data_IF_523444902731
#
_entry.id   IF_523444902731
#
_cell.length_a   1.000
_cell.length_b   1.000
_cell.length_c   1.000
_cell.angle_alpha   90.00
_cell.angle_beta   90.00
_cell.angle_gamma   90.00
#
_symmetry.space_group_name_H-M   'P 1'
#
loop_
_entity.id
_entity.type
_entity.pdbx_description
1 polymer ?
#
# COMPACT_ATOMS: atom_id res chain seq x y z
N UNK A 1 -5.78 -48.83 -43.35
CA UNK A 1 -6.02 -50.01 -42.12
C UNK A 1 -7.08 -49.21 -41.54
N UNK A 2 -8.18 -49.89 -41.12
CA UNK A 2 -8.48 -49.79 -39.85
C UNK A 2 -8.61 -48.79 -38.61
N UNK A 3 -9.65 -48.04 -38.21
CA UNK A 3 -10.87 -48.55 -37.65
C UNK A 3 -11.71 -47.77 -37.14
N UNK A 4 -12.64 -47.23 -37.25
CA UNK A 4 -13.79 -46.31 -36.44
C UNK A 4 -14.15 -46.97 -34.97
N UNK A 5 -14.23 -46.47 -34.34
CA UNK A 5 -15.66 -46.96 -33.25
C UNK A 5 -15.83 -45.59 -32.29
N UNK A 6 -17.40 -45.69 -32.53
CA UNK A 6 -18.05 -44.65 -31.67
C UNK A 6 -18.68 -45.06 -30.49
N UNK A 7 -19.06 -44.36 -29.64
CA UNK A 7 -20.52 -43.99 -28.73
C UNK A 7 -20.53 -43.63 -27.59
N UNK A 8 -20.60 -43.12 -26.40
CA UNK A 8 -22.34 -42.13 -26.68
C UNK A 8 -22.82 -41.16 -25.85
N UNK A 9 -24.04 -40.63 -26.76
CA UNK A 9 -24.96 -39.86 -25.59
C UNK A 9 -25.79 -40.34 -24.96
N UNK A 10 -25.88 -39.77 -23.65
CA UNK A 10 -27.29 -40.27 -23.51
C UNK A 10 -27.72 -39.75 -21.80
N UNK A 11 -28.18 -39.31 -21.31
CA UNK A 11 -29.79 -38.65 -20.45
C UNK A 11 -28.81 -38.31 -18.86
N UNK A 12 -29.51 -37.64 -18.15
CA UNK A 12 -30.82 -36.83 -17.97
C UNK A 12 -31.06 -36.97 -16.48
N UNK A 13 -31.71 -35.64 -16.15
CA UNK A 13 -32.53 -35.48 -15.18
C UNK A 13 -31.75 -35.62 -13.67
N UNK A 14 -31.39 -34.45 -12.44
CA UNK A 14 -32.84 -34.36 -12.07
C UNK A 14 -32.49 -33.01 -11.03
N UNK A 15 -33.52 -31.79 -11.00
CA UNK A 15 -33.46 -30.89 -9.45
C UNK A 15 -34.48 -31.21 -8.44
N UNK A 16 -34.51 -31.37 -7.04
CA UNK A 16 -35.36 -31.09 -6.60
C UNK A 16 -34.84 -29.57 -6.11
N UNK A 17 -36.12 -29.21 -6.00
CA UNK A 17 -36.69 -28.12 -5.34
C UNK A 17 -37.19 -28.47 -4.25
N UNK A 18 -37.19 -28.29 -2.65
CA UNK A 18 -37.43 -27.78 -1.32
C UNK A 18 -37.61 -26.53 -0.63
N UNK A 19 -38.09 -25.77 -1.10
CA UNK A 19 -39.54 -25.39 -0.06
C UNK A 19 -39.00 -25.68 1.33
N UNK A 20 -38.49 -24.28 2.38
CA UNK A 20 -38.37 -24.16 3.76
C UNK A 20 -38.82 -22.46 4.13
N UNK A 21 -39.36 -22.36 3.61
CA UNK A 21 -39.88 -20.76 4.65
C UNK A 21 -39.71 -21.00 5.99
N UNK A 22 -39.03 -20.61 6.88
CA UNK A 22 -39.94 -20.51 8.25
C UNK A 22 -39.19 -19.32 9.09
N UNK A 23 -39.64 -18.15 9.04
CA UNK A 23 -39.19 -16.99 9.88
C UNK A 23 -39.87 -17.26 11.16
N UNK A 24 -38.83 -17.04 11.96
CA UNK A 24 -39.28 -17.58 13.63
C UNK A 24 -39.34 -15.93 14.21
N UNK A 25 -40.07 -15.77 14.39
CA UNK A 25 -40.42 -13.86 14.84
C UNK A 25 -40.18 -14.20 16.60
N UNK A 26 -39.35 -13.93 16.92
CA UNK A 26 -39.25 -14.11 18.52
C UNK A 26 -39.94 -12.49 19.46
N UNK A 27 -41.00 -12.60 18.96
CA UNK A 27 -41.43 -11.21 20.04
C UNK A 27 -41.50 -12.18 21.94
N UNK A 28 -40.54 -10.90 22.03
CA UNK A 28 -40.04 -10.77 23.51
C UNK A 28 -41.41 -9.38 24.51
N UNK A 29 -41.99 -9.80 24.61
CA UNK A 29 -42.91 -8.77 25.76
C UNK A 29 -42.39 -9.00 27.53
N UNK A 30 -41.28 -7.70 27.32
CA UNK A 30 -40.93 -7.61 28.75
C UNK A 30 -42.07 -6.02 29.38
N UNK A 31 -43.35 -7.03 29.95
CA UNK A 31 -44.05 -6.12 30.70
C UNK A 31 -43.21 -5.54 32.07
N UNK A 32 -42.81 -4.76 32.55
CA UNK A 32 -41.96 -4.17 33.81
C UNK A 32 -43.53 -2.85 34.17
N UNK A 33 -44.25 -3.31 34.69
CA UNK A 33 -45.09 -2.49 35.92
C UNK A 33 -43.81 -2.36 37.04
N UNK A 34 -44.22 -0.87 37.39
CA UNK A 34 -43.32 -0.08 38.55
C UNK A 34 -43.25 0.77 38.85
N UNK A 35 -44.10 0.68 40.11
CA UNK A 35 -44.99 1.48 41.12
C UNK A 35 -44.85 3.07 40.65
N UNK A 36 -46.21 3.63 40.76
CA UNK A 36 -46.43 5.18 41.49
C UNK A 36 -45.98 5.26 42.51
N UNK A 37 -45.35 6.39 43.22
CA UNK A 37 -44.64 6.29 44.86
C UNK A 37 -45.03 8.33 44.40
N UNK A 38 -46.02 8.67 45.06
CA UNK A 38 -46.54 9.95 45.75
C UNK A 38 -45.69 10.99 46.37
N UNK A 39 -45.84 12.55 45.14
CA UNK A 39 -45.72 13.99 45.54
C UNK A 39 -44.30 13.84 46.41
N UNK A 40 -43.06 14.87 46.29
CA UNK A 40 -43.16 16.23 46.81
C UNK A 40 -42.81 17.26 45.97
N UNK A 41 -44.03 18.12 45.54
CA UNK A 41 -43.90 19.30 44.56
C UNK A 41 -43.01 20.26 45.27
N UNK A 42 -41.96 21.10 45.07
CA UNK A 42 -41.22 22.04 45.30
C UNK A 42 -41.03 23.11 43.87
N UNK A 43 -42.02 24.31 44.60
CA UNK A 43 -41.81 25.52 43.79
C UNK A 43 -40.14 25.87 43.29
N UNK A 44 -39.63 25.79 42.40
CA UNK A 44 -38.63 26.68 41.80
C UNK A 44 -39.08 27.82 40.74
N UNK A 45 -38.25 29.05 40.94
CA UNK A 45 -38.42 29.97 40.15
C UNK A 45 -38.80 29.87 38.66
N UNK A 46 -39.54 30.70 37.77
CA UNK A 46 -39.35 30.70 36.31
C UNK A 46 -37.74 31.44 36.13
N UNK A 47 -37.16 30.44 35.47
CA UNK A 47 -35.85 31.21 34.56
C UNK A 47 -36.22 31.56 33.35
N UNK A 48 -35.59 32.67 32.80
CA UNK A 48 -36.28 32.94 31.19
C UNK A 48 -35.43 32.05 30.18
N UNK A 49 -36.58 31.95 29.50
CA UNK A 49 -36.42 31.04 28.54
C UNK A 49 -35.23 31.51 27.67
N UNK A 50 -34.28 30.83 27.03
CA UNK A 50 -33.14 31.08 25.89
C UNK A 50 -33.96 30.40 24.73
N UNK A 51 -33.62 31.77 23.82
CA UNK A 51 -34.42 31.95 22.35
C UNK A 51 -33.53 31.09 21.55
N UNK A 52 -34.34 29.99 21.13
CA UNK A 52 -33.65 29.08 19.45
C UNK A 52 -32.98 29.38 19.29
N UNK A 53 -31.46 29.22 19.17
CA UNK A 53 -30.78 29.16 18.44
C UNK A 53 -31.05 27.80 17.64
N UNK A 54 -30.42 28.15 16.28
CA UNK A 54 -30.64 27.41 15.28
C UNK A 54 -29.42 25.99 15.03
N UNK A 55 -30.38 25.15 14.66
CA UNK A 55 -29.95 23.80 14.26
C UNK A 55 -28.45 23.85 14.28
N UNK A 56 -27.62 23.50 14.60
CA UNK A 56 -25.96 22.32 14.53
C UNK A 56 -26.89 21.58 14.01
N UNK A 57 -26.29 21.16 12.79
CA UNK A 57 -26.50 19.84 11.67
C UNK A 57 -25.50 18.93 12.44
N UNK A 58 -25.67 17.90 13.17
CA UNK A 58 -24.95 16.81 13.59
C UNK A 58 -23.78 16.65 12.73
N UNK A 59 -22.58 16.57 13.22
CA UNK A 59 -20.98 16.78 13.11
C UNK A 59 -21.49 15.15 11.99
N UNK A 60 -21.57 15.03 10.63
CA UNK A 60 -21.59 13.99 10.11
C UNK A 60 -20.10 13.30 10.37
N UNK A 61 -20.28 12.13 11.07
CA UNK A 61 -19.09 11.35 11.59
C UNK A 61 -18.76 10.53 9.90
N UNK A 62 -17.45 11.21 9.74
CA UNK A 62 -17.10 10.27 8.65
C UNK A 62 -16.61 9.50 8.67
N UNK A 63 -16.77 8.08 7.73
CA UNK A 63 -16.39 6.85 8.13
C UNK A 63 -15.57 6.76 7.24
N UNK A 64 -14.74 7.51 6.89
CA UNK A 64 -13.74 7.73 5.98
C UNK A 64 -12.76 7.53 6.93
N UNK A 65 -11.28 6.44 6.78
CA UNK A 65 -10.00 6.90 7.15
C UNK A 65 -8.92 6.59 5.91
N UNK A 66 -7.90 7.06 6.48
CA UNK A 66 -6.64 7.00 5.66
C UNK A 66 -5.83 6.21 5.80
N UNK A 67 -5.89 5.09 5.01
CA UNK A 67 -4.56 3.73 5.32
C UNK A 67 -3.53 3.65 4.72
N UNK A 68 -1.97 4.07 5.43
CA UNK A 68 -1.36 4.38 5.00
C UNK A 68 -0.43 2.85 4.45
N UNK A 69 0.47 3.39 3.05
CA UNK A 69 0.86 2.01 3.07
C UNK A 69 2.49 2.15 2.81
N UNK A 70 3.01 3.55 3.09
CA UNK A 70 4.30 4.24 3.63
C UNK A 70 4.61 4.16 4.88
N UNK A 71 5.29 3.82 5.45
CA UNK A 71 5.83 3.55 6.99
C UNK A 71 7.12 3.93 7.41
N UNK A 72 7.74 4.33 6.32
CA UNK A 72 9.40 4.54 6.43
C UNK A 72 9.08 5.94 6.07
N UNK A 73 9.39 6.84 6.93
CA UNK A 73 8.84 8.21 6.77
C UNK A 73 10.54 9.00 7.37
N UNK A 74 11.75 9.55 6.45
CA UNK A 74 12.48 10.59 6.94
C UNK A 74 12.67 11.96 6.89
N UNK A 75 13.26 12.64 7.42
CA UNK A 75 13.41 14.14 6.97
C UNK A 75 14.26 14.40 5.46
N UNK A 76 13.50 15.47 4.80
CA UNK A 76 13.47 15.35 3.23
C UNK A 76 12.20 14.87 2.44
N UNK A 77 12.46 14.55 1.10
CA UNK A 77 11.88 14.20 0.23
C UNK A 77 11.54 12.51 0.50
N UNK A 78 10.16 12.53 0.62
CA UNK A 78 8.78 10.99 0.50
C UNK A 78 7.83 10.59 -0.36
N UNK A 79 7.90 9.62 -1.17
CA UNK A 79 6.76 9.33 -1.42
C UNK A 79 5.58 9.32 -0.19
N UNK A 80 4.63 9.46 -0.27
CA UNK A 80 3.32 9.31 0.76
C UNK A 80 2.39 8.64 -0.27
N UNK A 81 2.08 7.23 -0.19
CA UNK A 81 1.20 6.04 -0.38
C UNK A 81 0.45 5.66 0.26
N UNK A 82 -0.71 5.88 0.04
CA UNK A 82 -1.99 5.82 1.12
C UNK A 82 -3.41 5.17 0.63
N UNK A 83 -4.49 4.71 1.24
CA UNK A 83 -5.72 4.86 0.59
C UNK A 83 -6.41 5.42 1.23
N UNK A 84 -7.80 5.44 0.70
CA UNK A 84 -9.07 6.38 1.62
C UNK A 84 -10.17 5.30 1.91
N UNK A 85 -10.84 4.48 2.70
CA UNK A 85 -11.54 3.79 3.36
C UNK A 85 -12.55 4.43 3.69
N UNK A 86 -13.66 3.76 3.08
CA UNK A 86 -15.04 4.24 4.02
C UNK A 86 -15.28 2.55 4.62
N UNK A 87 -15.92 2.80 5.75
CA UNK A 87 -15.97 1.50 6.52
C UNK A 87 -17.36 1.04 5.51
N UNK A 88 -18.11 2.11 4.93
CA UNK A 88 -19.37 1.09 4.51
C UNK A 88 -19.07 0.77 3.08
N UNK A 89 -18.61 1.97 2.25
CA UNK A 89 -18.71 1.84 0.44
C UNK A 89 -17.33 0.68 0.10
N UNK A 90 -16.20 1.13 1.10
CA UNK A 90 -14.92 0.24 0.58
C UNK A 90 -14.33 1.45 0.21
N UNK A 91 -13.12 1.31 -0.56
CA UNK A 91 -12.14 2.49 -0.86
C UNK A 91 -12.58 3.13 -2.39
N UNK A 92 -12.40 4.49 -1.61
CA UNK A 92 -12.53 5.44 -2.39
C UNK A 92 -11.51 5.56 -3.41
N UNK A 93 -12.19 6.02 -4.88
CA UNK A 93 -11.11 6.02 -6.14
C UNK A 93 -11.08 6.82 -7.13
N UNK A 94 -10.19 7.11 -7.85
CA UNK A 94 -10.30 8.18 -8.72
C UNK A 94 -11.31 9.59 -8.49
N UNK A 95 -10.71 9.59 -7.16
CA UNK A 95 -11.71 10.67 -6.17
C UNK A 95 -10.40 12.41 -7.01
N UNK A 96 -10.95 13.73 -7.26
CA UNK A 96 -9.71 14.51 -7.07
C UNK A 96 -9.47 14.62 -5.67
N UNK A 97 -8.32 14.36 -5.04
CA UNK A 97 -7.82 14.15 -3.80
C UNK A 97 -6.63 15.56 -3.56
N UNK A 98 -6.80 16.63 -2.80
CA UNK A 98 -5.88 17.62 -1.81
C UNK A 98 -5.29 17.15 -0.90
N UNK A 99 -4.22 16.76 -0.45
CA UNK A 99 -3.64 16.07 0.77
C UNK A 99 -2.63 17.06 1.05
N UNK A 100 -2.85 17.53 2.31
CA UNK A 100 -2.26 18.70 3.06
C UNK A 100 -1.19 18.26 4.63
N UNK A 101 0.10 18.40 4.95
CA UNK A 101 0.48 18.45 5.70
C UNK A 101 0.75 19.18 6.89
N UNK A 102 1.00 18.76 7.90
CA UNK A 102 0.71 19.43 9.37
C UNK A 102 1.52 18.94 10.29
N UNK A 103 2.90 19.79 11.19
CA UNK A 103 3.49 19.80 12.14
C UNK A 103 2.34 19.84 13.41
N UNK A 104 2.73 18.75 14.17
CA UNK A 104 2.34 18.47 15.57
C UNK A 104 3.21 18.07 16.77
N UNK A 105 3.91 19.16 16.57
CA UNK A 105 5.26 19.16 17.85
C UNK A 105 4.33 20.56 18.84
N UNK A 106 5.16 20.25 20.09
CA UNK A 106 5.10 21.44 21.24
C UNK A 106 3.52 21.87 21.22
N UNK A 107 2.69 20.53 20.85
CA UNK A 107 1.05 20.59 21.52
C UNK A 107 0.42 22.03 20.65
N UNK A 108 1.46 22.39 19.35
CA UNK A 108 0.44 23.15 18.88
C UNK A 108 0.62 22.14 17.31
N UNK A 109 -0.36 22.72 16.39
CA UNK A 109 -0.79 22.65 15.09
C UNK A 109 -0.21 23.59 13.80
N UNK A 110 1.19 23.31 13.32
CA UNK A 110 1.35 24.57 12.32
C UNK A 110 1.30 23.87 10.84
N UNK A 111 0.01 24.51 10.40
CA UNK A 111 -0.14 24.04 8.63
C UNK A 111 -1.49 24.80 7.75
N UNK A 112 -1.43 24.73 6.50
CA UNK A 112 -0.72 23.54 6.29
C UNK A 112 0.28 24.18 5.77
N UNK A 113 1.60 22.88 5.66
CA UNK A 113 2.93 23.08 5.11
C UNK A 113 3.40 23.25 3.67
N UNK A 114 2.66 21.71 3.27
CA UNK A 114 2.55 21.73 2.06
C UNK A 114 1.49 21.24 1.07
N UNK A 115 0.96 21.29 0.29
CA UNK A 115 -0.21 20.78 -0.53
C UNK A 115 -0.17 20.20 -1.84
N UNK A 116 -0.68 18.81 -2.03
CA UNK A 116 -0.14 18.27 -3.01
C UNK A 116 -1.50 17.76 -3.83
N UNK A 117 -1.88 17.32 -4.88
CA UNK A 117 -2.62 16.93 -5.14
C UNK A 117 -2.75 15.06 -5.35
N UNK A 118 -2.95 14.87 -4.84
CA UNK A 118 -2.57 13.13 -4.96
C UNK A 118 -2.98 12.36 -6.14
N UNK A 119 -2.26 11.48 -6.85
CA UNK A 119 -2.38 11.06 -7.80
C UNK A 119 -3.03 9.53 -7.87
N UNK A 120 -4.37 9.30 -8.11
CA UNK A 120 -4.44 7.71 -8.14
C UNK A 120 -4.15 6.94 -9.07
N UNK A 121 -2.97 6.06 -8.58
CA UNK A 121 -2.49 4.98 -8.99
C UNK A 121 -2.83 3.26 -8.64
N UNK A 122 -3.72 3.21 -9.84
CA UNK A 122 -4.23 1.73 -10.26
C UNK A 122 -3.22 0.53 -10.06
N UNK A 123 -3.36 -0.59 -9.18
CA UNK A 123 -2.57 -1.59 -9.28
C UNK A 123 -3.46 -2.40 -10.47
N UNK A 124 -2.32 -3.28 -10.78
CA UNK A 124 -2.25 -4.48 -11.66
C UNK A 124 -3.80 -5.86 -11.54
N UNK A 125 -3.91 -5.70 -9.94
CA UNK A 125 -4.67 -6.60 -9.60
C UNK A 125 -5.72 -6.35 -9.00
N UNK A 126 -7.13 -6.30 -10.14
CA UNK A 126 -8.49 -6.04 -9.81
C UNK A 126 -8.79 -4.55 -9.84
N UNK A 127 -9.34 -3.88 -9.23
CA UNK A 127 -9.70 -2.60 -9.04
C UNK A 127 -9.48 -1.90 -8.18
N UNK A 128 -8.13 -1.99 -6.94
CA UNK A 128 -7.38 -1.54 -6.57
C UNK A 128 -6.47 -0.54 -6.51
N UNK A 129 -6.17 0.07 -6.12
CA UNK A 129 -5.18 1.13 -6.07
C UNK A 129 -4.87 1.85 -4.99
N UNK A 130 -3.56 2.69 -5.05
CA UNK A 130 -3.85 4.20 -3.53
C UNK A 130 -3.89 5.12 -4.67
N UNK A 131 -3.40 6.16 -3.57
CA UNK A 131 -3.06 7.56 -3.58
C UNK A 131 -1.41 7.69 -3.71
N UNK A 132 -0.67 8.51 -4.42
CA UNK A 132 0.41 8.79 -3.83
C UNK A 132 0.90 10.61 -4.34
N UNK A 133 1.42 11.10 -2.98
CA UNK A 133 1.97 12.55 -3.46
C UNK A 133 3.31 12.32 -2.91
N UNK A 134 4.51 13.56 -3.02
CA UNK A 134 5.22 13.79 -2.78
C UNK A 134 5.84 15.07 -1.75
N UNK A 135 6.35 14.79 -0.36
CA UNK A 135 6.50 15.72 0.54
C UNK A 135 7.97 15.91 0.77
N UNK A 136 8.42 16.96 1.14
CA UNK A 136 9.57 17.19 1.71
C UNK A 136 9.75 17.90 3.41
N UNK A 137 9.59 17.15 4.02
CA UNK A 137 9.82 17.04 5.50
C UNK A 137 10.73 17.63 6.15
N UNK A 138 10.84 18.98 6.76
CA UNK A 138 11.93 19.90 6.70
C UNK A 138 12.83 19.09 8.40
N UNK A 139 11.97 18.71 9.35
CA UNK A 139 11.81 18.17 10.34
C UNK A 139 11.23 16.61 11.01
N UNK A 140 11.84 16.30 12.07
CA UNK A 140 11.87 15.03 12.31
C UNK A 140 10.58 15.51 13.89
N UNK A 141 9.40 14.45 14.04
CA UNK A 141 8.24 14.53 14.93
C UNK A 141 7.56 13.85 14.24
N UNK A 142 5.98 14.25 15.08
CA UNK A 142 4.90 14.04 15.08
C UNK A 142 4.11 14.87 13.66
N UNK A 143 3.51 14.73 12.94
CA UNK A 143 2.78 15.18 11.68
C UNK A 143 1.56 14.70 11.56
N UNK A 144 0.56 15.54 10.58
CA UNK A 144 -0.76 14.79 10.44
C UNK A 144 -0.59 15.57 8.76
N UNK A 145 -1.72 14.59 8.25
CA UNK A 145 -1.43 14.70 6.71
C UNK A 145 -3.61 14.97 6.51
N UNK A 146 -3.75 15.95 6.05
CA UNK A 146 -5.28 15.73 5.92
C UNK A 146 -5.80 15.97 4.75
N UNK A 147 -6.72 15.11 3.97
CA UNK A 147 -6.87 14.79 2.55
C UNK A 147 -8.40 15.50 2.64
N UNK A 148 -8.63 16.32 0.95
CA UNK A 148 -9.93 16.53 1.33
C UNK A 148 -10.24 16.23 -0.45
N UNK A 149 -11.53 15.84 -0.84
CA UNK A 149 -12.09 15.65 -1.71
C UNK A 149 -13.74 16.32 -1.67
N UNK A 150 -14.38 15.54 -2.85
CA UNK A 150 -15.55 16.15 -2.85
C UNK A 150 -16.55 14.27 -3.28
N UNK A 151 -17.55 13.86 -2.20
CA UNK A 151 -17.98 12.62 -1.97
C UNK A 151 -18.85 12.50 -3.60
N UNK A 152 -19.59 11.07 -3.91
CA UNK A 152 -20.69 11.01 -4.79
C UNK A 152 -21.91 12.04 -4.57
N UNK A 153 -21.99 12.17 -3.26
CA UNK A 153 -23.18 13.28 -3.58
C UNK A 153 -22.71 14.29 -3.62
N UNK A 154 -21.58 15.35 -3.94
CA UNK A 154 -21.39 16.33 -3.73
C UNK A 154 -21.09 17.11 -2.48
N UNK A 155 -20.46 16.16 -1.48
CA UNK A 155 -20.20 17.11 -0.26
C UNK A 155 -18.75 17.13 0.35
N UNK A 156 -18.12 18.00 0.59
CA UNK A 156 -16.79 17.75 0.80
C UNK A 156 -16.55 16.95 2.14
N UNK A 157 -15.32 16.13 2.02
CA UNK A 157 -15.04 15.07 2.94
C UNK A 157 -13.76 15.40 3.38
N UNK A 158 -13.14 15.94 4.32
CA UNK A 158 -11.85 16.02 4.80
C UNK A 158 -11.59 14.98 6.20
N UNK A 159 -10.41 14.10 5.67
CA UNK A 159 -10.12 13.09 6.96
C UNK A 159 -8.65 13.31 6.64
N UNK A 160 -8.58 12.92 7.90
CA UNK A 160 -6.86 13.08 8.70
C UNK A 160 -6.51 11.58 9.20
N UNK A 161 -4.87 11.93 9.00
CA UNK A 161 -3.97 10.38 9.75
C UNK A 161 -2.96 11.18 10.70
N UNK A 162 -2.57 11.22 11.69
CA UNK A 162 -1.26 10.67 12.00
C UNK A 162 0.01 10.53 11.00
N UNK A 163 1.01 10.75 11.12
CA UNK A 163 1.97 10.21 10.48
C UNK A 163 3.74 10.66 11.55
N UNK A 164 4.08 9.68 11.28
CA UNK A 164 5.73 10.15 12.02
C UNK A 164 6.69 9.94 11.40
N UNK A 165 7.53 10.82 11.04
CA UNK A 165 8.73 11.78 10.17
C UNK A 165 10.02 11.09 11.69
N UNK A 166 10.78 10.18 11.07
CA UNK A 166 12.01 10.26 11.52
C UNK A 166 13.67 11.30 11.51
N UNK A 167 14.17 11.28 12.13
CA UNK A 167 15.25 12.40 11.72
C UNK A 167 15.91 11.55 10.46
N UNK A 168 16.48 10.39 10.50
CA UNK A 168 16.78 9.43 9.15
C UNK A 168 15.32 8.73 8.91
N UNK A 169 15.52 8.06 7.74
CA UNK A 169 14.78 7.05 6.93
C UNK A 169 15.70 5.64 8.08
N UNK A 170 14.89 4.60 8.44
CA UNK A 170 15.24 3.53 8.17
C UNK A 170 15.79 2.50 7.06
N UNK A 171 15.55 3.05 5.84
CA UNK A 171 16.04 2.05 4.26
C UNK A 171 17.13 3.44 3.79
N UNK A 172 17.38 3.05 2.99
CA UNK A 172 18.60 3.75 2.33
C UNK A 172 17.94 5.16 1.66
N UNK A 173 18.01 6.51 1.76
CA UNK A 173 17.50 7.66 1.63
C UNK A 173 17.98 8.47 0.29
N UNK A 174 17.12 9.07 -0.23
CA UNK A 174 17.79 9.80 -1.75
C UNK A 174 18.78 11.02 -1.29
N UNK A 175 19.72 10.44 -1.93
CA UNK A 175 20.97 10.86 -1.96
C UNK A 175 22.04 10.27 -1.57
N UNK A 176 21.67 9.53 -0.75
CA UNK A 176 23.28 8.46 -0.81
C UNK A 176 23.17 7.42 -1.11
N UNK A 177 24.51 7.32 -1.13
CA UNK A 177 25.30 5.12 -1.60
C UNK A 177 24.24 4.12 -0.58
N UNK A 178 23.60 3.62 -1.60
CA UNK A 178 23.06 2.68 -0.50
C UNK A 178 24.38 1.06 -0.44
N UNK A 179 23.76 0.21 0.65
CA UNK A 179 24.65 -1.10 0.82
C UNK A 179 24.78 -1.31 -0.36
N UNK A 180 26.02 -1.83 -0.48
CA UNK A 180 26.72 -2.46 -1.16
C UNK A 180 26.66 -4.04 -1.20
N UNK A 181 25.25 -4.79 -1.66
CA UNK A 181 25.21 -5.81 -1.43
C UNK A 181 25.36 -7.18 -1.92
N UNK A 182 26.38 -8.16 -1.88
CA UNK A 182 26.74 -9.37 -2.44
C UNK A 182 25.50 -10.05 -3.31
N UNK A 183 24.75 -9.77 -3.69
CA UNK A 183 23.36 -10.64 -4.22
C UNK A 183 23.51 -11.68 -4.71
N UNK A 184 22.35 -13.09 -5.17
CA UNK A 184 22.58 -13.64 -5.58
C UNK A 184 22.30 -13.91 -6.90
N UNK A 185 23.40 -14.90 -7.68
CA UNK A 185 23.81 -14.62 -9.18
C UNK A 185 22.99 -16.20 -9.62
N UNK A 186 22.39 -16.04 -11.28
CA UNK A 186 21.87 -17.09 -11.57
C UNK A 186 22.91 -18.27 -11.86
N UNK A 187 24.11 -17.33 -12.31
CA UNK A 187 25.24 -18.66 -12.69
C UNK A 187 25.70 -19.54 -11.62
N UNK A 188 25.41 -18.84 -10.02
CA UNK A 188 25.28 -20.18 -9.01
C UNK A 188 24.47 -21.52 -8.91
N UNK A 189 23.44 -21.08 -9.15
CA UNK A 189 22.19 -21.81 -9.12
C UNK A 189 22.18 -23.17 -10.47
N UNK A 190 21.74 -24.33 -10.25
CA UNK A 190 21.05 -25.43 -11.31
C UNK A 190 19.78 -24.60 -11.97
N UNK A 191 18.92 -24.29 -10.95
CA UNK A 191 17.35 -23.76 -10.98
C UNK A 191 17.23 -22.35 -10.16
N UNK A 192 16.91 -21.70 -10.86
CA UNK A 192 16.29 -20.46 -10.66
C UNK A 192 15.32 -20.23 -9.08
N UNK A 193 14.57 -21.29 -9.63
CA UNK A 193 13.46 -21.89 -8.42
C UNK A 193 14.09 -22.02 -6.85
N UNK A 194 15.30 -22.08 -6.69
CA UNK A 194 16.15 -21.77 -5.57
C UNK A 194 16.65 -20.63 -5.24
N UNK A 195 16.19 -19.57 -6.20
CA UNK A 195 16.68 -18.43 -6.14
C UNK A 195 15.42 -17.17 -6.03
N UNK A 196 14.40 -17.53 -6.41
CA UNK A 196 13.68 -16.54 -6.37
C UNK A 196 12.19 -17.62 -6.49
N UNK A 197 11.17 -17.21 -5.95
CA UNK A 197 9.58 -17.47 -5.91
C UNK A 197 8.70 -16.79 -7.42
N UNK A 198 9.35 -16.09 -8.00
CA UNK A 198 9.01 -15.91 -9.29
C UNK A 198 8.96 -16.88 -10.12
N UNK A 199 7.47 -17.34 -10.15
CA UNK A 199 6.97 -18.44 -11.45
C UNK A 199 7.93 -18.04 -12.86
N UNK A 200 8.14 -17.15 -13.40
CA UNK A 200 8.56 -16.73 -14.51
C UNK A 200 10.04 -16.01 -14.82
N UNK A 201 11.40 -16.53 -14.13
CA UNK A 201 12.24 -16.15 -13.16
C UNK A 201 13.09 -15.36 -14.73
N UNK A 202 13.49 -14.53 -14.87
CA UNK A 202 14.47 -13.62 -16.01
C UNK A 202 15.37 -14.02 -15.10
N UNK A 203 16.75 -14.62 -16.52
CA UNK A 203 17.86 -14.89 -15.88
C UNK A 203 18.95 -13.44 -15.66
N UNK A 204 18.73 -12.64 -16.28
CA UNK A 204 19.16 -11.41 -16.54
C UNK A 204 19.18 -10.20 -15.78
N UNK A 205 17.98 -10.25 -14.41
CA UNK A 205 17.84 -9.80 -13.38
C UNK A 205 18.60 -10.76 -12.03
N UNK A 206 19.65 -11.21 -12.78
CA UNK A 206 20.30 -12.02 -12.11
C UNK A 206 21.79 -12.35 -12.17
N UNK A 207 21.99 -11.11 -13.26
CA UNK A 207 23.35 -11.24 -13.90
C UNK A 207 24.76 -10.45 -13.01
N UNK A 208 24.04 -9.51 -12.48
CA UNK A 208 24.87 -9.09 -11.35
C UNK A 208 24.59 -8.73 -10.15
N UNK A 209 25.64 -8.76 -8.69
CA UNK A 209 25.20 -8.12 -7.59
C UNK A 209 24.60 -6.52 -8.01
N UNK A 210 24.26 -6.98 -6.40
CA UNK A 210 23.90 -4.73 -5.98
C UNK A 210 25.55 -3.77 -5.96
N UNK A 211 26.04 -4.94 -5.51
CA UNK A 211 27.72 -4.27 -5.43
C UNK A 211 28.31 -3.78 -6.60
N UNK A 212 28.25 -4.92 -7.68
CA UNK A 212 28.90 -4.87 -8.67
C UNK A 212 28.35 -3.73 -10.28
N UNK A 213 27.03 -3.48 -9.80
CA UNK A 213 26.38 -2.70 -10.68
C UNK A 213 26.04 -1.37 -10.20
N UNK A 214 26.01 -1.23 -8.79
CA UNK A 214 26.77 0.33 -8.26
C UNK A 214 27.63 0.62 -8.62
N UNK A 215 29.05 0.06 -9.46
CA UNK A 215 30.03 0.59 -10.24
C UNK A 215 30.57 0.19 -11.25
N UNK A 216 29.25 -0.11 -12.07
CA UNK A 216 29.07 -0.09 -13.56
C UNK A 216 28.78 1.08 -14.23
N UNK A 217 28.61 2.48 -13.57
CA UNK A 217 28.50 3.86 -14.14
C UNK A 217 27.23 4.10 -14.49
N UNK A 218 26.30 2.89 -14.53
CA UNK A 218 24.98 3.11 -14.98
C UNK A 218 24.10 3.25 -13.93
N UNK A 219 22.98 3.88 -13.89
CA UNK A 219 21.72 3.32 -13.25
C UNK A 219 21.49 2.38 -13.41
N UNK A 220 20.86 1.98 -11.91
CA UNK A 220 20.29 1.00 -11.21
C UNK A 220 19.04 1.11 -10.72
N UNK A 221 18.00 0.05 -11.18
CA UNK A 221 17.03 -0.34 -11.00
C UNK A 221 17.03 -1.63 -9.75
N UNK A 222 16.74 -1.64 -9.04
CA UNK A 222 16.79 -2.87 -7.46
C UNK A 222 15.20 -2.77 -7.09
N UNK A 223 14.77 -3.83 -6.95
CA UNK A 223 13.38 -4.41 -6.77
C UNK A 223 13.51 -5.61 -5.65
N UNK A 224 12.89 -5.36 -4.47
CA UNK A 224 13.06 -6.34 -3.52
C UNK A 224 11.58 -6.68 -3.49
N UNK A 225 10.81 -8.12 -3.56
CA UNK A 225 9.81 -8.78 -3.72
C UNK A 225 10.33 -9.80 -3.73
N UNK A 226 8.53 -10.50 -3.29
CA UNK A 226 8.43 -12.19 -3.15
C UNK A 226 7.30 -12.65 -3.69
N UNK A 227 7.10 -12.81 -4.87
CA UNK A 227 6.07 -12.78 -5.98
C UNK A 227 4.93 -14.38 -5.35
N UNK A 228 5.52 -15.18 -4.79
CA UNK A 228 4.67 -16.32 -4.73
C UNK A 228 4.14 -15.84 -2.48
N UNK A 229 5.03 -15.13 -2.20
CA UNK A 229 4.75 -15.22 -0.51
C UNK A 229 4.21 -13.89 0.26
N UNK A 230 3.74 -12.85 -1.22
CA UNK A 230 3.21 -11.47 -0.65
C UNK A 230 2.13 -11.09 -0.40
N UNK A 231 1.97 -10.75 1.15
CA UNK A 231 0.65 -10.57 1.58
C UNK A 231 -0.54 -9.69 1.03
N UNK A 232 0.69 -8.68 0.13
CA UNK A 232 -0.28 -7.80 -0.91
C UNK A 232 -0.57 -8.36 -2.05
N UNK A 233 0.05 -9.02 -2.18
CA UNK A 233 -0.07 -9.82 -4.50
C UNK A 233 0.41 -9.06 -5.14
N UNK A 234 1.57 -7.75 -4.71
CA UNK A 234 1.47 -6.88 -5.50
C UNK A 234 3.44 -7.22 -5.79
N UNK A 235 3.40 -8.11 -5.05
CA UNK A 235 5.20 -8.41 -5.35
C UNK A 235 5.45 -8.45 -6.97
N UNK A 236 4.74 -9.74 -7.21
CA UNK A 236 4.70 -10.45 -8.85
C UNK A 236 4.23 -9.26 -9.86
N UNK A 237 3.30 -8.73 -9.51
CA UNK A 237 2.87 -6.92 -10.78
C UNK A 237 3.95 -6.31 -10.59
N UNK A 238 4.98 -6.06 -9.01
CA UNK A 238 5.81 -5.04 -9.40
C UNK A 238 7.34 -5.68 -10.65
N UNK A 239 7.42 -6.89 -10.24
CA UNK A 239 8.28 -7.63 -10.95
C UNK A 239 7.97 -7.75 -12.39
N UNK A 240 6.73 -7.56 -12.51
CA UNK A 240 6.63 -7.36 -14.01
C UNK A 240 6.31 -6.42 -14.50
N UNK A 241 6.52 -5.02 -13.90
CA UNK A 241 6.56 -3.62 -14.49
C UNK A 241 8.18 -3.78 -14.60
N UNK A 242 9.44 -4.10 -13.67
CA UNK A 242 10.76 -4.23 -13.74
C UNK A 242 11.26 -4.42 -14.90
N UNK A 243 10.53 -6.47 -15.51
CA UNK A 243 10.96 -6.68 -16.62
C UNK A 243 10.27 -5.83 -17.40
N UNK A 244 9.22 -5.30 -17.73
CA UNK A 244 8.84 -4.55 -18.62
C UNK A 244 9.71 -3.33 -19.28
N UNK A 245 9.73 -2.33 -17.89
CA UNK A 245 11.22 -1.83 -18.03
C UNK A 245 12.27 -1.91 -18.48
N UNK A 246 12.83 -3.20 -18.50
CA UNK A 246 13.88 -4.06 -18.29
C UNK A 246 14.45 -4.15 -19.63
N UNK A 247 13.04 -4.86 -20.55
CA UNK A 247 13.29 -4.53 -21.99
C UNK A 247 13.19 -3.57 -22.48
N UNK A 248 12.91 -2.10 -22.06
CA UNK A 248 12.94 -1.27 -22.67
C UNK A 248 14.32 -0.53 -22.50
N UNK A 249 14.90 -0.47 -21.35
CA UNK A 249 15.88 -0.15 -21.07
C UNK A 249 17.15 -0.71 -21.04
N UNK A 250 17.27 -2.13 -21.48
CA UNK A 250 18.56 -2.71 -21.33
C UNK A 250 19.93 -2.69 -21.05
N UNK A 251 20.60 -1.62 -22.29
CA UNK A 251 21.07 -0.92 -22.65
C UNK A 251 21.94 -0.12 -22.02
N UNK A 252 21.15 0.75 -21.18
CA UNK A 252 21.57 1.65 -20.87
C UNK A 252 21.39 1.89 -18.91
N UNK A 253 20.31 0.85 -18.23
CA UNK A 253 20.65 0.82 -17.04
C UNK A 253 20.45 -0.78 -16.68
N UNK A 254 21.11 -0.92 -15.48
CA UNK A 254 20.97 -2.67 -14.64
C UNK A 254 19.73 -2.77 -13.80
N UNK A 255 18.84 -3.62 -14.02
CA UNK A 255 17.90 -4.41 -13.37
C UNK A 255 18.34 -5.18 -12.26
N UNK A 256 18.07 -5.31 -10.95
CA UNK A 256 18.35 -6.18 -10.37
C UNK A 256 16.72 -6.64 -9.37
N UNK A 257 16.61 -7.79 -9.43
CA UNK A 257 15.81 -8.42 -8.65
C UNK A 257 16.00 -9.01 -7.39
N UNK A 258 15.94 -8.96 -6.37
CA UNK A 258 16.03 -9.41 -5.15
C UNK A 258 14.80 -10.07 -4.17
N UNK A 259 14.90 -11.44 -4.50
CA UNK A 259 14.12 -12.52 -3.48
C UNK A 259 14.28 -12.13 -1.88
N UNK A 260 13.34 -11.41 -1.87
CA UNK A 260 12.60 -11.29 0.36
C UNK A 260 13.67 -12.52 0.94
N UNK A 261 13.09 -13.50 0.50
CA UNK A 261 13.83 -14.84 1.37
C UNK A 261 14.90 -15.46 0.81
N UNK A 262 16.08 -15.95 1.67
CA UNK A 262 16.97 -16.43 1.73
C UNK A 262 16.67 -18.05 1.01
N UNK A 263 16.20 -18.56 0.89
CA UNK A 263 15.52 -19.95 0.91
C UNK A 263 14.05 -19.96 -0.07
N UNK A 264 13.50 -19.36 -0.95
CA UNK A 264 12.29 -19.59 -1.17
C UNK A 264 11.66 -20.92 -1.60
N UNK A 265 12.46 -21.85 -1.74
CA UNK A 265 11.81 -22.71 -2.38
C UNK A 265 11.91 -23.97 -1.39
N UNK A 266 12.11 -23.70 0.22
CA UNK A 266 11.86 -24.21 1.20
C UNK A 266 10.70 -24.10 2.11
N UNK A 267 10.12 -22.72 1.48
CA UNK A 267 9.14 -22.64 2.01
C UNK A 267 7.71 -23.24 1.70
N UNK A 268 7.13 -23.98 2.44
CA UNK A 268 6.18 -24.70 2.37
C UNK A 268 4.79 -24.12 3.12
N UNK A 269 4.65 -23.29 1.88
CA UNK A 269 3.36 -22.04 1.89
C UNK A 269 3.39 -20.53 3.39
N UNK A 270 4.50 -20.97 3.95
CA UNK A 270 3.80 -19.95 5.40
C UNK A 270 5.37 -19.24 5.12
N UNK A 271 5.57 -18.47 5.20
CA UNK A 271 6.95 -17.45 4.83
C UNK A 271 7.25 -17.32 6.36
N UNK A 272 6.46 -17.22 7.18
CA UNK A 272 6.72 -16.86 8.79
C UNK A 272 7.83 -16.74 9.71
N UNK A 273 8.50 -17.55 9.59
CA UNK A 273 9.78 -18.29 9.82
C UNK A 273 11.05 -18.58 8.56
N UNK A 274 10.92 -17.84 8.01
CA UNK A 274 11.42 -18.14 6.65
C UNK A 274 12.93 -17.35 6.59
N UNK A 275 14.19 -17.42 6.52
CA UNK A 275 14.80 -16.28 6.75
C UNK A 275 15.56 -15.43 5.71
N UNK A 276 15.02 -14.17 6.03
CA UNK A 276 15.53 -13.36 4.96
C UNK A 276 16.80 -13.34 4.23
N UNK A 277 16.78 -12.98 3.08
CA UNK A 277 17.66 -12.37 2.07
C UNK A 277 18.97 -11.54 2.80
N UNK A 278 20.20 -11.65 2.84
CA UNK A 278 20.87 -10.66 3.68
C UNK A 278 20.77 -9.18 3.04
N UNK A 279 20.20 -8.94 2.14
CA UNK A 279 20.32 -7.78 1.43
C UNK A 279 19.23 -6.91 1.96
N UNK A 280 18.08 -7.92 2.31
CA UNK A 280 16.95 -7.12 2.77
C UNK A 280 17.27 -6.57 4.49
N UNK A 281 18.63 -7.23 4.94
CA UNK A 281 18.66 -7.17 6.17
C UNK A 281 19.56 -5.53 6.31
N UNK A 282 20.53 -5.74 5.48
CA UNK A 282 21.78 -4.72 5.34
C UNK A 282 20.71 -3.46 4.82
N UNK A 283 19.89 -3.30 3.89
CA UNK A 283 19.34 -2.17 3.47
C UNK A 283 17.67 -1.84 4.87
N UNK A 284 17.86 -2.61 5.70
CA UNK A 284 17.09 -2.58 6.95
C UNK A 284 15.32 -2.19 5.91
N UNK A 285 15.15 -2.86 5.20
CA UNK A 285 13.47 -3.00 4.83
C UNK A 285 12.37 -3.66 5.52
N UNK A 286 11.38 -2.94 6.08
CA UNK A 286 10.66 -3.08 6.74
C UNK A 286 9.89 -4.16 6.58
N UNK A 287 9.00 -3.82 5.31
CA UNK A 287 8.02 -4.09 4.40
C UNK A 287 8.70 -4.86 2.61
N UNK A 288 7.85 -4.97 2.39
CA UNK A 288 7.66 -5.65 0.45
C UNK A 288 6.70 -5.14 -0.11
N UNK A 289 6.14 -4.75 -1.20
CA UNK A 289 7.65 -4.44 -2.02
C UNK A 289 8.25 -3.17 -1.96
N UNK A 290 9.97 -3.46 -2.47
CA UNK A 290 10.38 -2.06 -1.92
C UNK A 290 10.77 -2.01 -3.86
N UNK A 291 11.16 -0.55 -4.55
CA UNK A 291 11.90 -0.14 -5.36
C UNK A 291 12.70 0.77 -5.29
N UNK A 292 13.95 0.50 -5.69
CA UNK A 292 14.79 1.77 -5.69
C UNK A 292 15.54 2.22 -7.04
N UNK A 293 15.97 3.59 -7.46
CA UNK A 293 16.26 3.61 -8.74
C UNK A 293 17.86 4.66 -7.65
N UNK A 294 18.61 3.77 -8.17
CA UNK A 294 19.86 4.40 -8.00
C UNK A 294 20.83 5.75 -9.44
N UNK A 295 20.77 6.40 -9.88
CA UNK A 295 21.70 7.61 -10.64
C UNK A 295 23.23 6.38 -11.20
N UNK A 296 23.75 6.99 -12.12
CA UNK A 296 25.11 6.65 -12.73
C UNK A 296 26.46 6.65 -11.69
N UNK A 297 25.84 7.64 -10.53
CA UNK A 297 27.14 7.93 -9.69
C UNK A 297 26.86 6.92 -8.31
N UNK A 298 26.11 5.86 -8.63
CA UNK A 298 25.13 4.66 -7.66
C UNK A 298 24.67 5.20 -6.36
N UNK A 299 24.22 6.59 -6.68
CA UNK A 299 23.45 7.47 -5.28
C UNK A 299 21.77 7.14 -5.48
N UNK A 300 20.89 6.58 -4.32
CA UNK A 300 19.56 6.96 -4.63
C UNK A 300 19.16 8.31 -5.42
N UNK A 301 18.39 7.65 -6.15
CA UNK A 301 17.77 8.94 -7.33
C UNK A 301 16.26 9.05 -6.66
N UNK A 302 15.92 7.89 -6.46
CA UNK A 302 14.27 7.60 -6.08
C UNK A 302 13.89 5.95 -5.32
N UNK A 303 13.12 5.96 -3.83
CA UNK A 303 12.85 4.74 -3.57
C UNK A 303 11.28 4.87 -3.29
N UNK A 304 10.64 3.80 -3.65
CA UNK A 304 9.43 3.45 -3.57
C UNK A 304 8.86 2.02 -2.55
N UNK A 305 8.30 2.53 -1.08
CA UNK A 305 7.42 1.40 -0.18
C UNK A 305 6.20 1.29 -1.51
N UNK A 306 5.62 0.21 -1.30
CA UNK A 306 4.36 -0.76 -2.05
C UNK A 306 4.77 -0.29 -3.60
N UNK A 307 4.09 -0.73 -4.03
CA UNK A 307 3.69 -1.03 -5.19
C UNK A 307 4.09 0.52 -5.76
N UNK A 308 5.26 0.90 -7.17
CA UNK A 308 5.25 2.20 -7.77
C UNK A 308 4.97 1.35 -9.50
N UNK A 309 3.84 2.30 -9.59
CA UNK A 309 3.58 2.21 -10.87
C UNK A 309 4.69 2.36 -12.36
N UNK A 310 4.61 1.78 -13.27
CA UNK A 310 5.52 1.52 -14.12
C UNK A 310 5.62 3.45 -14.77
N UNK A 311 4.63 4.33 -14.71
CA UNK A 311 5.08 5.92 -15.37
C UNK A 311 6.14 6.38 -14.23
N UNK A 312 6.06 5.85 -12.40
CA UNK A 312 6.52 6.70 -11.35
C UNK A 312 8.10 6.16 -11.54
N UNK A 313 8.05 4.66 -12.16
CA UNK A 313 9.39 4.25 -12.42
C UNK A 313 10.31 4.86 -13.88
N UNK A 314 9.38 5.39 -14.76
CA UNK A 314 10.37 5.81 -15.97
C UNK A 314 10.05 7.01 -15.31
N UNK A 315 9.38 7.88 -14.92
CA UNK A 315 9.76 8.88 -14.58
C UNK A 315 10.76 9.45 -13.48
N UNK A 316 11.53 8.49 -12.93
CA UNK A 316 12.43 8.43 -12.05
C UNK A 316 13.59 7.91 -12.74
N UNK A 317 13.32 7.03 -13.67
CA UNK A 317 14.78 6.64 -14.49
C UNK A 317 15.41 7.63 -15.78
N UNK A 318 13.88 8.54 -16.06
CA UNK A 318 14.21 9.72 -16.96
C UNK A 318 15.16 10.84 -16.16
N UNK A 319 14.73 10.54 -14.60
CA UNK A 319 16.09 11.73 -14.15
C UNK A 319 17.36 11.12 -13.33
N UNK A 320 17.44 9.39 -13.47
CA UNK A 320 18.16 9.42 -13.13
C UNK A 320 19.52 9.34 -14.59
N UNK A 321 18.93 9.12 -16.00
CA UNK A 321 19.82 9.18 -17.10
C UNK A 321 20.06 10.22 -17.61
N UNK A 322 19.66 12.01 -17.15
CA UNK A 322 20.40 13.06 -17.23
C UNK A 322 21.97 13.11 -16.67
#
# INVERSE_FOLDING_TARGET
MRARHTMPEGRGNAIPRLTGFLAVTVVLLISLTACETDEWVVDVPDTPKPTTASGEAPAETTTVRITLATTDLGVGLNRLAFGLVDAQSGPIREADVLISTFYLGDGQQEGPIQTARAVWRRWPIGQVGLYTANFDFDRAGAWGVAANYVDHLGSNVTVSAGIQVKPKSATPTIGERPPASVTKLAKDFEDLKDMTSDPEPDEELYALTVDEALDTGKPLVVAFSTPAFCRTATCGPQLDVIKELKDYYYRDVNFIHVEVYDRPAEIDGNPSNAPLAQAMIDWALPTEPWTFVMDADGVVAAKFEAFATKDELEAALDSALR
#
